data_IF_119762056579
#
_entry.id   IF_119762056579
#
_cell.length_a   1.000
_cell.length_b   1.000
_cell.length_c   1.000
_cell.angle_alpha   90.00
_cell.angle_beta   90.00
_cell.angle_gamma   90.00
#
_symmetry.space_group_name_H-M   'P 1'
#
loop_
_entity.id
_entity.type
_entity.pdbx_description
1 polymer ?
#
# COMPACT_ATOMS: atom_id res chain seq x y z
N UNK A 1 -1.24 -4.98 22.98
CA UNK A 1 -1.51 -5.90 22.15
C UNK A 1 -0.47 -6.92 22.36
N UNK A 2 -1.29 -8.34 22.46
CA UNK A 2 -0.42 -9.55 22.73
C UNK A 2 -0.63 -10.23 20.89
N UNK A 3 0.02 -10.42 20.48
CA UNK A 3 0.61 -11.78 19.70
C UNK A 3 0.95 -12.81 19.50
N UNK A 4 0.05 -14.02 18.69
CA UNK A 4 0.53 -15.17 18.70
C UNK A 4 2.15 -15.53 18.14
N UNK A 5 2.57 -16.12 19.36
CA UNK A 5 4.59 -16.22 18.89
C UNK A 5 4.72 -17.44 18.63
N UNK A 6 3.71 -18.40 18.55
CA UNK A 6 3.90 -20.03 18.32
C UNK A 6 4.47 -20.37 16.64
N UNK A 7 4.18 -19.10 15.80
CA UNK A 7 4.43 -19.80 14.22
C UNK A 7 5.53 -19.25 14.10
N UNK A 8 6.81 -19.91 13.69
CA UNK A 8 7.83 -18.63 12.74
C UNK A 8 7.78 -19.38 11.03
N UNK A 9 7.87 -18.41 10.57
CA UNK A 9 7.92 -18.75 8.83
C UNK A 9 9.88 -18.58 8.73
N UNK A 10 10.07 -19.54 8.42
CA UNK A 10 11.65 -19.76 7.89
C UNK A 10 12.11 -18.94 6.88
N UNK A 11 11.30 -17.96 6.34
CA UNK A 11 11.22 -17.43 4.68
C UNK A 11 12.03 -15.88 5.08
N UNK A 12 13.16 -15.46 6.03
CA UNK A 12 13.54 -14.12 5.93
C UNK A 12 14.79 -14.88 5.74
N UNK A 13 15.76 -13.24 5.76
CA UNK A 13 16.70 -12.95 5.90
C UNK A 13 17.03 -11.48 6.87
N UNK A 14 18.79 -11.07 6.56
CA UNK A 14 19.11 -10.27 7.02
C UNK A 14 18.13 -8.64 6.53
N UNK A 15 17.89 -7.86 6.77
CA UNK A 15 17.70 -6.55 6.26
C UNK A 15 19.42 -5.71 6.26
N UNK A 16 20.16 -6.14 6.06
CA UNK A 16 21.25 -5.43 6.27
C UNK A 16 21.30 -3.63 6.05
N UNK A 17 21.15 -3.62 7.93
CA UNK A 17 21.13 -2.48 8.22
C UNK A 17 19.76 -1.68 7.42
N UNK A 18 19.08 -1.64 6.76
CA UNK A 18 18.11 -1.04 6.27
C UNK A 18 17.03 -0.47 7.85
N UNK A 19 16.79 1.18 7.74
CA UNK A 19 16.19 1.59 8.08
C UNK A 19 14.51 1.04 7.67
N UNK A 20 13.55 0.27 8.63
CA UNK A 20 12.17 0.17 8.24
C UNK A 20 11.04 1.59 8.48
N UNK A 21 10.50 1.75 7.02
CA UNK A 21 9.82 3.02 6.53
C UNK A 21 8.53 3.18 6.79
N UNK A 22 8.12 1.52 6.07
CA UNK A 22 7.01 1.57 5.02
C UNK A 22 6.30 0.54 5.83
N UNK A 23 5.03 0.43 5.77
CA UNK A 23 4.24 -1.01 6.00
C UNK A 23 3.63 -0.85 5.24
N UNK A 24 3.26 -2.26 4.26
CA UNK A 24 2.21 -2.97 3.01
C UNK A 24 1.29 -3.84 3.57
N UNK A 25 0.06 -3.87 3.25
CA UNK A 25 -0.90 -4.45 3.78
C UNK A 25 -1.14 -5.01 2.32
N UNK A 26 -1.44 -6.51 2.83
CA UNK A 26 -1.42 -7.65 1.90
C UNK A 26 -3.00 -7.97 2.36
N UNK A 27 -3.58 -9.25 0.96
CA UNK A 27 -4.12 -10.32 1.94
C UNK A 27 -3.78 -11.63 1.54
N UNK A 28 -4.33 -12.35 2.08
CA UNK A 28 -3.41 -14.17 1.84
C UNK A 28 -3.96 -14.48 0.71
N UNK A 29 -5.43 -14.53 0.12
CA UNK A 29 -6.34 -14.91 -1.12
C UNK A 29 -6.21 -16.55 -0.62
N UNK A 30 -6.26 -17.07 0.19
CA UNK A 30 -6.58 -18.53 1.18
C UNK A 30 -7.61 -18.84 1.57
N UNK A 31 -7.97 -19.75 2.13
CA UNK A 31 -8.94 -20.21 2.54
C UNK A 31 -9.91 -19.72 4.26
N UNK A 32 -8.38 -20.24 4.57
CA UNK A 32 -9.03 -19.39 6.42
C UNK A 32 -7.44 -19.01 6.73
N UNK A 33 -7.25 -18.70 8.05
CA UNK A 33 -5.92 -18.35 8.94
C UNK A 33 -5.17 -19.44 8.87
N UNK A 34 -5.57 -21.07 8.95
CA UNK A 34 -4.52 -22.07 9.24
C UNK A 34 -3.90 -22.13 7.74
N UNK A 35 -4.54 -22.06 7.28
CA UNK A 35 -3.65 -22.37 5.82
C UNK A 35 -2.90 -21.46 5.32
N UNK A 36 -3.39 -20.09 6.07
CA UNK A 36 -2.25 -18.93 5.51
C UNK A 36 -1.16 -19.13 6.42
N UNK A 37 -1.17 -19.68 7.67
CA UNK A 37 0.00 -20.15 8.34
C UNK A 37 0.79 -21.03 7.61
N UNK A 38 -0.14 -21.84 7.47
CA UNK A 38 0.48 -23.38 6.89
C UNK A 38 1.63 -22.86 5.72
N UNK A 39 0.89 -22.05 4.58
CA UNK A 39 1.60 -21.69 3.36
C UNK A 39 2.69 -20.67 3.69
N UNK A 40 2.36 -19.79 4.64
CA UNK A 40 3.62 -18.88 4.67
C UNK A 40 4.67 -19.10 5.65
N UNK A 41 4.52 -20.22 6.28
CA UNK A 41 5.51 -21.09 7.39
C UNK A 41 6.12 -22.28 6.59
N UNK A 42 5.96 -22.58 5.21
CA UNK A 42 6.58 -23.67 4.48
C UNK A 42 7.82 -23.14 4.21
N UNK A 43 8.80 -23.79 3.88
CA UNK A 43 10.19 -23.40 3.69
C UNK A 43 9.77 -22.96 1.58
N UNK A 44 9.20 -24.26 1.41
CA UNK A 44 9.43 -24.59 -0.04
C UNK A 44 8.77 -23.22 -0.79
N UNK A 45 7.94 -22.48 -0.08
CA UNK A 45 7.03 -21.31 -0.52
C UNK A 45 7.44 -20.29 -1.23
N UNK A 46 9.02 -20.37 -0.20
CA UNK A 46 9.80 -18.43 -0.75
C UNK A 46 9.02 -17.27 -0.44
N UNK A 47 7.75 -17.31 0.60
CA UNK A 47 7.35 -16.38 0.52
C UNK A 47 6.83 -16.04 2.21
N UNK A 48 6.94 -15.03 2.75
CA UNK A 48 6.52 -14.87 4.20
C UNK A 48 5.64 -13.24 4.49
N UNK A 49 5.66 -13.21 5.64
CA UNK A 49 5.04 -11.87 6.19
C UNK A 49 5.18 -11.38 7.63
N UNK A 50 5.66 -10.61 8.50
CA UNK A 50 5.77 -10.14 9.81
C UNK A 50 4.84 -10.24 10.33
N UNK A 51 3.29 -9.95 10.14
CA UNK A 51 2.21 -10.40 10.66
C UNK A 51 1.14 -11.08 9.99
N UNK A 52 0.17 -11.52 10.06
CA UNK A 52 -0.85 -11.61 10.01
C UNK A 52 -2.43 -11.80 10.56
N UNK A 53 -3.20 -11.38 10.20
CA UNK A 53 -4.05 -11.14 11.02
C UNK A 53 -5.52 -11.75 10.34
N UNK A 54 -6.43 -12.72 11.34
CA UNK A 54 -7.54 -13.39 11.26
C UNK A 54 -8.62 -12.77 11.12
N UNK A 55 -9.77 -13.17 10.56
CA UNK A 55 -10.67 -12.70 10.78
C UNK A 55 -11.26 -12.45 11.89
N UNK A 56 -11.03 -12.98 12.93
CA UNK A 56 -11.19 -12.49 14.53
C UNK A 56 -10.18 -11.58 15.41
N UNK A 57 -9.87 -10.93 14.24
CA UNK A 57 -9.01 -10.06 15.21
C UNK A 57 -7.72 -10.38 15.78
N UNK A 58 -7.25 -11.83 15.15
CA UNK A 58 -5.97 -12.56 16.40
C UNK A 58 -4.74 -11.67 15.04
N UNK A 59 -3.67 -11.24 16.15
CA UNK A 59 -2.38 -11.10 15.27
C UNK A 59 -1.88 -12.38 15.60
N UNK A 60 -0.92 -12.64 14.02
CA UNK A 60 0.05 -13.79 14.84
C UNK A 60 1.61 -13.25 13.98
N UNK A 61 2.34 -13.30 14.96
CA UNK A 61 3.85 -13.19 14.64
C UNK A 61 4.71 -13.85 13.66
N UNK A 62 5.09 -14.26 12.74
CA UNK A 62 5.20 -15.03 11.43
C UNK A 62 6.75 -14.44 11.74
N UNK A 63 7.24 -13.38 11.45
CA UNK A 63 8.98 -12.88 11.47
C UNK A 63 9.25 -11.96 12.10
N UNK A 64 10.20 -12.30 13.02
CA UNK A 64 10.16 -10.88 13.69
C UNK A 64 10.45 -9.70 13.00
N UNK A 65 10.22 -8.18 13.37
CA UNK A 65 10.33 -6.71 12.70
C UNK A 65 11.83 -6.90 12.19
N UNK A 66 12.89 -7.23 13.13
CA UNK A 66 14.42 -7.19 12.66
C UNK A 66 14.52 -7.89 11.43
N UNK A 67 14.03 -8.78 11.34
CA UNK A 67 14.71 -9.36 9.75
C UNK A 67 13.72 -9.33 8.83
N UNK A 68 13.97 -9.41 7.58
CA UNK A 68 13.48 -9.18 5.95
C UNK A 68 12.47 -10.71 5.37
N UNK A 69 11.53 -9.92 5.92
CA UNK A 69 10.24 -11.19 5.77
C UNK A 69 9.89 -10.88 3.86
N UNK A 70 10.10 -12.16 3.06
CA UNK A 70 9.66 -12.09 1.70
C UNK A 70 8.45 -11.84 1.19
N UNK A 71 7.65 -10.58 1.11
CA UNK A 71 6.40 -10.65 1.28
C UNK A 71 6.27 -9.21 -0.27
N UNK A 72 6.67 -8.40 -0.13
CA UNK A 72 6.60 -7.65 -1.60
C UNK A 72 7.23 -7.86 -3.12
N UNK A 73 8.09 -9.39 -3.55
CA UNK A 73 8.63 -9.43 -4.06
C UNK A 73 9.19 -8.61 -4.87
N UNK A 74 9.27 -8.91 -6.36
CA UNK A 74 9.82 -7.87 -7.29
C UNK A 74 8.78 -6.51 -7.15
N UNK A 75 9.19 -5.51 -6.71
CA UNK A 75 8.95 -4.01 -6.03
C UNK A 75 9.60 -2.90 -6.49
N UNK A 76 9.10 -1.85 -6.31
CA UNK A 76 9.28 -0.12 -6.56
C UNK A 76 8.51 0.73 -5.71
N UNK A 77 9.29 1.92 -5.21
CA UNK A 77 8.40 2.58 -4.54
C UNK A 77 9.75 3.77 -3.88
N UNK A 78 9.53 5.33 -4.30
CA UNK A 78 10.20 6.32 -4.03
C UNK A 78 11.60 5.97 -4.53
N UNK A 79 12.16 5.59 -5.65
CA UNK A 79 13.65 5.31 -6.39
C UNK A 79 14.21 3.44 -5.38
N UNK A 80 12.65 3.28 -4.40
CA UNK A 80 14.22 1.69 -3.85
C UNK A 80 13.52 0.30 -4.55
N UNK A 81 13.84 -0.44 -4.88
CA UNK A 81 13.86 -1.64 -5.66
C UNK A 81 13.40 -2.72 -4.50
N UNK A 82 14.14 -2.47 -3.44
CA UNK A 82 14.74 -3.84 -2.34
C UNK A 82 13.29 -3.36 -1.10
N UNK A 83 11.87 -3.61 -1.37
CA UNK A 83 11.07 -3.43 -0.07
C UNK A 83 10.93 -3.90 0.88
N UNK A 84 11.12 -4.91 0.56
CA UNK A 84 11.48 -6.38 1.81
C UNK A 84 12.43 -5.72 3.20
N UNK A 85 13.17 -5.15 2.83
CA UNK A 85 14.70 -4.53 3.62
C UNK A 85 13.78 -3.29 4.32
N UNK A 86 13.05 -2.92 3.50
CA UNK A 86 12.74 -1.37 4.34
C UNK A 86 11.15 -1.08 4.72
N UNK A 87 10.33 -2.08 4.92
CA UNK A 87 8.93 -2.53 5.27
C UNK A 87 8.63 -3.67 6.27
N UNK A 88 7.61 -3.19 6.84
CA UNK A 88 6.72 -4.36 7.64
C UNK A 88 5.42 -5.43 6.48
N UNK A 89 5.44 -5.92 6.29
CA UNK A 89 4.44 -6.67 6.39
C UNK A 89 3.60 -7.01 6.64
N UNK A 90 2.14 -6.83 6.56
CA UNK A 90 1.13 -7.14 7.18
C UNK A 90 0.13 -8.28 6.58
N UNK A 91 -0.39 -9.38 6.35
CA UNK A 91 -1.04 -10.28 5.67
C UNK A 91 -2.63 -10.13 6.54
N UNK A 92 -3.76 -10.18 5.61
CA UNK A 92 -5.23 -9.83 5.99
C UNK A 92 -5.53 -11.43 5.68
N UNK A 93 -6.07 -12.10 6.47
CA UNK A 93 -7.17 -13.40 6.43
C UNK A 93 -8.28 -13.08 5.37
N UNK A 94 -7.61 -12.57 4.29
CA UNK A 94 -9.67 -12.46 3.19
C UNK A 94 -8.97 -12.92 1.97
N UNK A 95 -10.08 -13.54 0.98
CA UNK A 95 -10.02 -14.29 -0.02
C UNK A 95 -11.21 -13.44 -0.54
N UNK A 96 -11.29 -12.76 -1.86
CA UNK A 96 -12.08 -12.32 -2.95
C UNK A 96 -13.52 -13.14 -3.08
N UNK A 97 -13.02 -14.84 -3.56
CA UNK A 97 -14.11 -15.85 -3.98
C UNK A 97 -13.94 -16.72 -2.66
N UNK A 98 -13.57 -16.55 -1.23
CA UNK A 98 -13.87 -17.49 0.01
C UNK A 98 -14.95 -17.24 0.32
N UNK A 99 -15.19 -17.69 1.70
CA UNK A 99 -15.99 -17.66 3.07
C UNK A 99 -15.45 -16.01 3.35
N UNK A 100 -14.06 -15.77 3.39
CA UNK A 100 -13.30 -14.95 4.05
C UNK A 100 -13.43 -13.39 3.09
N UNK A 101 -14.46 -13.42 2.65
CA UNK A 101 -14.74 -12.14 1.63
C UNK A 101 -14.95 -10.65 2.23
N UNK A 102 -14.70 -10.61 3.28
CA UNK A 102 -15.18 -9.50 3.94
C UNK A 102 -13.68 -8.96 4.85
N UNK A 103 -13.30 -7.64 5.07
CA UNK A 103 -12.84 -7.15 5.90
C UNK A 103 -13.58 -7.23 7.51
N UNK A 104 -13.37 -8.02 8.64
CA UNK A 104 -14.35 -7.65 9.76
C UNK A 104 -13.96 -6.56 10.31
N UNK A 105 -14.83 -6.38 11.09
CA UNK A 105 -14.65 -4.89 12.44
C UNK A 105 -13.13 -5.38 13.14
N UNK A 106 -13.71 -6.54 13.52
CA UNK A 106 -12.01 -6.98 15.07
C UNK A 106 -10.69 -7.06 14.04
N UNK A 107 -10.90 -7.50 13.10
CA UNK A 107 -9.66 -7.74 11.75
C UNK A 107 -9.23 -6.48 11.78
N UNK A 108 -9.88 -5.59 11.08
CA UNK A 108 -9.93 -3.54 11.00
C UNK A 108 -9.16 -3.08 12.39
N UNK A 109 -9.68 -3.16 13.61
CA UNK A 109 -9.67 -3.13 15.11
C UNK A 109 -8.27 -3.36 14.88
N UNK A 110 -7.72 -4.56 14.73
CA UNK A 110 -6.26 -5.19 15.37
C UNK A 110 -5.66 -4.34 14.31
N UNK A 111 -5.94 -4.36 13.00
CA UNK A 111 -4.99 -3.79 12.15
C UNK A 111 -4.75 -2.04 12.48
N UNK A 112 -5.36 -1.49 12.52
CA UNK A 112 -5.68 -0.40 13.04
C UNK A 112 -4.27 -0.08 14.59
N UNK A 113 -4.38 -0.90 15.37
CA UNK A 113 -3.99 -0.86 16.49
C UNK A 113 -2.66 -1.04 16.18
N UNK A 114 -1.86 -2.63 15.31
CA UNK A 114 -0.95 -2.40 14.81
C UNK A 114 -0.52 -1.60 13.62
N UNK A 115 -0.23 -1.25 13.03
CA UNK A 115 -0.46 0.04 12.23
C UNK A 115 0.36 1.56 13.37
N UNK A 116 -0.52 1.97 14.19
CA UNK A 116 -0.08 2.87 15.37
C UNK A 116 1.19 2.45 16.13
N UNK A 117 1.04 1.55 16.57
CA UNK A 117 1.97 0.83 16.90
C UNK A 117 3.47 0.75 16.55
N UNK A 118 3.82 0.37 15.06
CA UNK A 118 4.52 0.47 14.12
C UNK A 118 4.99 1.68 13.58
N UNK A 119 3.90 2.56 13.58
CA UNK A 119 4.49 4.38 13.40
C UNK A 119 4.84 4.85 14.61
N UNK A 120 4.76 4.18 15.71
CA UNK A 120 5.20 4.43 16.92
C UNK A 120 6.87 4.38 17.08
N UNK A 121 7.15 3.40 16.84
CA UNK A 121 8.41 2.08 17.29
C UNK A 121 9.21 2.97 16.20
N UNK A 122 8.66 3.01 15.21
CA UNK A 122 9.89 2.85 13.74
C UNK A 122 9.71 4.16 13.11
N UNK A 123 9.13 5.27 13.51
CA UNK A 123 8.49 6.77 13.13
C UNK A 123 7.99 6.63 11.91
N UNK A 124 7.28 5.63 11.06
CA UNK A 124 6.44 5.71 10.00
C UNK A 124 5.56 6.86 9.84
N UNK A 125 6.04 7.15 8.75
CA UNK A 125 4.64 8.41 8.49
C UNK A 125 3.47 8.08 7.65
N UNK A 126 2.12 8.64 7.94
CA UNK A 126 0.96 8.40 7.04
C UNK A 126 1.43 8.03 5.79
N UNK A 127 1.84 8.35 4.59
CA UNK A 127 1.78 8.75 3.34
C UNK A 127 2.67 7.02 3.29
N UNK A 128 3.22 6.81 3.98
CA UNK A 128 4.17 5.24 3.93
C UNK A 128 3.22 4.09 4.79
N UNK A 129 2.12 4.00 4.91
CA UNK A 129 1.36 2.64 4.77
C UNK A 129 0.84 3.11 3.67
N UNK A 130 1.27 1.22 2.62
CA UNK A 130 1.00 1.75 1.52
C UNK A 130 0.11 0.46 1.10
N UNK A 131 -0.45 -0.24 -0.07
CA UNK A 131 -0.98 -1.21 -0.71
C UNK A 131 0.25 -1.82 -1.28
N UNK A 132 -0.06 -3.60 -1.44
CA UNK A 132 0.96 -4.45 -2.23
C UNK A 132 1.20 -3.72 -3.73
N UNK A 133 -0.23 -3.61 -4.14
CA UNK A 133 -0.46 -2.91 -5.58
C UNK A 133 -0.10 -1.61 -5.38
N UNK A 134 0.92 -0.57 -4.35
CA UNK A 134 0.90 0.56 -4.67
C UNK A 134 2.22 0.25 -5.27
N UNK A 135 3.20 -0.56 -4.67
CA UNK A 135 4.55 -1.11 -4.86
C UNK A 135 5.05 -1.85 -5.78
N UNK A 136 3.45 -2.57 -6.29
CA UNK A 136 3.70 -3.96 -7.29
C UNK A 136 2.70 -3.82 -8.16
N UNK A 137 2.43 -2.63 -8.79
CA UNK A 137 1.09 -2.30 -9.61
C UNK A 137 0.86 -3.17 -11.09
N UNK A 138 2.12 -3.60 -11.44
CA UNK A 138 1.46 -4.34 -12.83
C UNK A 138 1.51 -5.34 -12.17
N UNK A 139 1.94 -6.39 -11.05
CA UNK A 139 2.22 -8.09 -11.08
C UNK A 139 0.58 -7.90 -9.91
N UNK A 140 0.27 -6.85 -9.01
CA UNK A 140 -0.69 -7.28 -7.57
C UNK A 140 -1.74 -6.37 -7.26
N UNK A 141 -2.67 -6.61 -7.13
CA UNK A 141 -4.05 -6.19 -6.98
C UNK A 141 -4.51 -6.13 -5.06
N UNK A 142 -3.89 -6.57 -3.95
CA UNK A 142 -3.70 -6.91 -2.96
C UNK A 142 -3.32 -5.02 -2.32
N UNK A 143 -4.14 -4.95 -1.14
CA UNK A 143 -5.22 -5.52 -0.99
C UNK A 143 -7.07 -5.43 -1.37
N UNK A 144 -6.89 -4.48 -2.52
CA UNK A 144 -7.74 -4.54 -3.48
C UNK A 144 -9.07 -3.87 -3.16
N UNK A 145 -9.75 -3.68 -4.28
CA UNK A 145 -11.11 -2.52 -4.28
C UNK A 145 -11.67 -2.49 -3.03
N UNK A 146 -11.84 -3.74 -2.42
CA UNK A 146 -12.63 -3.83 -1.33
C UNK A 146 -11.88 -3.57 0.22
N UNK A 147 -10.65 -3.21 0.23
CA UNK A 147 -9.75 -2.90 1.30
C UNK A 147 -10.45 -1.50 2.02
N UNK A 148 -10.96 -1.13 3.30
CA UNK A 148 -11.88 0.11 3.74
C UNK A 148 -10.78 1.27 3.81
N UNK A 149 -10.21 1.54 3.28
CA UNK A 149 -9.04 3.13 3.26
C UNK A 149 -9.18 4.19 3.99
N UNK A 150 -10.44 4.24 4.23
CA UNK A 150 -11.31 5.34 4.46
C UNK A 150 -11.37 5.30 6.27
N UNK A 151 -11.53 3.62 6.42
CA UNK A 151 -11.43 3.83 7.99
C UNK A 151 -9.89 3.98 8.24
N UNK A 152 -8.95 3.82 7.68
CA UNK A 152 -7.66 3.81 8.43
C UNK A 152 -7.70 5.68 8.06
N UNK A 153 -7.85 6.34 7.11
CA UNK A 153 -7.97 7.84 7.04
C UNK A 153 -8.83 8.38 8.23
N UNK A 154 -10.06 8.18 8.24
CA UNK A 154 -10.24 8.47 9.69
C UNK A 154 -9.82 8.46 11.22
N UNK A 155 -9.50 7.30 10.87
CA UNK A 155 -8.23 6.99 12.47
C UNK A 155 -7.61 7.96 12.47
N UNK A 156 -6.89 8.54 11.60
CA UNK A 156 -6.04 9.40 11.43
C UNK A 156 -4.36 8.47 10.83
N UNK A 157 -4.37 7.12 9.99
CA UNK A 157 -3.49 6.27 10.40
C UNK A 157 -2.83 6.87 9.15
N UNK A 158 -3.60 7.15 8.00
CA UNK A 158 -3.42 7.06 6.53
C UNK A 158 -3.47 8.51 6.12
N UNK A 159 -2.46 9.44 4.87
CA UNK A 159 -2.64 10.86 4.90
C UNK A 159 -4.09 10.87 4.37
N UNK A 160 -4.48 11.96 5.28
CA UNK A 160 -5.92 12.87 4.11
C UNK A 160 -5.57 13.76 3.18
N UNK A 161 -5.77 13.64 2.36
CA UNK A 161 -5.82 14.47 1.30
C UNK A 161 -6.55 16.01 1.51
N UNK A 162 -5.91 16.87 1.84
CA UNK A 162 -6.55 18.30 1.92
C UNK A 162 -7.33 18.52 0.77
N UNK A 163 -8.39 19.37 0.48
CA UNK A 163 -8.83 20.01 -0.89
C UNK A 163 -7.98 20.86 -0.87
N UNK A 164 -7.88 20.93 -2.24
CA UNK A 164 -7.61 21.99 -2.75
C UNK A 164 -8.33 23.55 -2.86
N UNK A 165 -7.95 24.48 -2.64
CA UNK A 165 -8.39 25.85 -2.78
C UNK A 165 -8.07 26.07 -4.58
N UNK A 166 -8.86 27.13 -4.52
CA UNK A 166 -9.10 27.18 -6.29
C UNK A 166 -7.75 27.95 -6.79
N UNK A 167 -6.66 28.70 -5.91
CA UNK A 167 -5.43 29.27 -6.34
C UNK A 167 -4.73 27.92 -6.54
N UNK A 168 -4.71 27.34 -5.33
CA UNK A 168 -3.67 25.96 -5.42
C UNK A 168 -3.53 25.03 -6.67
N UNK A 169 -4.93 25.08 -7.00
CA UNK A 169 -5.34 24.07 -8.56
C UNK A 169 -4.42 24.76 -9.54
N UNK A 170 -4.88 26.41 -9.70
CA UNK A 170 -3.65 26.78 -11.10
C UNK A 170 -2.24 26.99 -11.00
N UNK A 171 -1.75 26.85 -9.61
CA UNK A 171 -0.55 26.90 -9.36
C UNK A 171 0.03 25.63 -10.04
N UNK A 172 -0.67 24.69 -9.59
CA UNK A 172 -0.03 23.28 -10.12
C UNK A 172 -0.67 23.04 -11.75
N UNK A 173 -1.17 24.01 -12.17
CA UNK A 173 -1.55 23.87 -13.78
C UNK A 173 -0.41 24.66 -14.47
N UNK A 174 -0.23 26.07 -13.83
CA UNK A 174 0.83 26.72 -14.46
C UNK A 174 2.26 26.31 -14.19
N UNK A 175 2.58 25.29 -13.44
CA UNK A 175 3.90 24.51 -13.11
C UNK A 175 3.83 23.56 -14.15
N UNK A 176 2.88 23.27 -14.75
CA UNK A 176 2.66 21.87 -15.60
C UNK A 176 3.44 22.54 -16.78
N UNK A 177 2.34 23.70 -17.11
CA UNK A 177 2.52 24.32 -18.21
C UNK A 177 3.97 24.70 -18.79
N UNK A 178 4.78 25.27 -17.68
CA UNK A 178 5.92 25.94 -17.87
C UNK A 178 7.21 24.76 -17.83
N UNK A 179 6.93 23.56 -17.81
CA UNK A 179 7.82 23.05 -17.99
C UNK A 179 7.37 21.63 -19.11
N UNK A 180 6.25 22.40 -20.26
CA UNK A 180 5.83 22.07 -20.77
C UNK A 180 5.00 20.07 -21.25
N UNK A 181 4.43 20.02 -19.81
CA UNK A 181 3.37 18.92 -19.94
C UNK A 181 1.86 19.04 -20.30
N UNK A 182 1.94 19.09 -21.69
CA UNK A 182 0.60 19.65 -22.32
C UNK A 182 -0.20 18.14 -22.11
N UNK A 183 0.08 17.17 -22.40
CA UNK A 183 -0.86 15.69 -22.16
C UNK A 183 -1.14 15.58 -21.25
N UNK A 184 -2.83 15.53 -20.90
CA UNK A 184 -3.32 14.89 -19.41
C UNK A 184 -2.34 13.65 -19.06
N UNK A 185 -2.18 12.80 -20.07
CA UNK A 185 -1.23 11.12 -19.93
C UNK A 185 -0.19 11.88 -18.85
N UNK A 186 0.61 12.79 -19.56
CA UNK A 186 1.99 13.38 -18.99
C UNK A 186 1.64 13.46 -17.89
N UNK A 187 0.70 14.61 -17.63
CA UNK A 187 0.56 15.16 -16.02
C UNK A 187 0.49 14.37 -15.32
N UNK A 188 -0.61 12.90 -15.49
CA UNK A 188 -0.88 11.85 -14.63
C UNK A 188 0.47 10.94 -14.37
N UNK A 189 1.05 10.29 -15.33
CA UNK A 189 2.49 9.92 -15.24
C UNK A 189 3.43 10.37 -14.12
N UNK A 190 3.59 11.98 -14.30
CA UNK A 190 4.83 12.65 -13.74
C UNK A 190 4.49 12.54 -12.48
N UNK A 191 2.82 13.44 -11.97
CA UNK A 191 2.17 13.04 -10.53
C UNK A 191 2.41 12.00 -9.90
N UNK A 192 2.57 10.28 -10.44
CA UNK A 192 2.52 9.19 -10.02
C UNK A 192 3.82 8.98 -9.74
N UNK A 193 5.16 9.34 -10.80
CA UNK A 193 6.36 9.73 -10.04
C UNK A 193 6.54 10.17 -8.85
N UNK A 194 6.72 11.21 -8.86
CA UNK A 194 6.82 12.14 -7.94
C UNK A 194 5.79 11.83 -6.34
N UNK A 195 4.90 11.35 -6.17
CA UNK A 195 4.22 9.95 -5.23
C UNK A 195 4.87 8.85 -5.13
N UNK A 196 5.52 8.35 -5.81
CA UNK A 196 6.57 7.54 -5.55
C UNK A 196 6.49 5.83 -6.53
N UNK A 197 5.14 5.88 -7.60
CA UNK A 197 5.33 4.94 -7.58
C UNK A 197 5.62 4.83 -9.21
N UNK A 198 5.92 3.39 -9.87
CA UNK A 198 6.87 2.69 -10.62
C UNK A 198 6.16 3.41 -12.00
N UNK A 199 6.68 4.45 -12.64
CA UNK A 199 6.27 4.61 -14.04
C UNK A 199 6.63 4.73 -15.29
N UNK A 200 8.17 4.22 -14.83
CA UNK A 200 9.60 3.80 -15.82
C UNK A 200 9.29 3.32 -17.20
N UNK A 201 8.34 2.14 -16.98
CA UNK A 201 7.72 1.30 -18.25
C UNK A 201 6.23 2.21 -19.38
N UNK A 202 5.36 2.83 -18.61
CA UNK A 202 4.01 2.95 -19.23
C UNK A 202 3.74 4.16 -19.99
N UNK A 203 4.81 4.78 -20.18
CA UNK A 203 4.61 5.72 -21.37
C UNK A 203 3.89 5.46 -22.26
N UNK A 204 4.53 4.22 -23.02
CA UNK A 204 4.61 3.60 -24.17
C UNK A 204 3.53 2.02 -23.95
N UNK A 205 3.09 1.79 -22.65
CA UNK A 205 2.40 1.03 -22.47
C UNK A 205 0.82 0.79 -21.95
N UNK A 206 -0.04 1.04 -22.77
CA UNK A 206 -1.13 1.51 -22.11
C UNK A 206 -1.61 0.13 -21.54
N UNK A 207 -1.55 -0.96 -21.74
CA UNK A 207 -1.75 -2.29 -20.23
C UNK A 207 -1.18 -1.86 -18.88
N UNK A 208 0.25 -1.64 -19.37
CA UNK A 208 0.85 -1.52 -17.52
C UNK A 208 0.62 -0.12 -17.01
N UNK A 209 -0.37 1.21 -18.12
CA UNK A 209 -0.76 2.47 -17.63
C UNK A 209 -1.99 2.38 -17.13
N UNK A 210 -2.63 1.78 -17.15
CA UNK A 210 -3.99 0.84 -16.84
C UNK A 210 -4.03 -0.14 -15.25
N UNK A 211 -3.20 -0.75 -15.36
CA UNK A 211 -3.01 -1.28 -14.20
C UNK A 211 -2.22 -0.54 -13.04
N UNK A 212 -1.46 0.23 -13.14
CA UNK A 212 -1.17 1.83 -12.32
C UNK A 212 -2.35 2.68 -12.03
N UNK A 213 -2.82 2.82 -12.62
CA UNK A 213 -4.17 4.02 -12.65
C UNK A 213 -4.94 2.88 -11.27
N UNK A 214 -5.40 1.89 -12.17
CA UNK A 214 -6.04 1.07 -11.44
C UNK A 214 -5.55 0.79 -9.55
N UNK A 215 -4.46 0.56 -9.57
CA UNK A 215 -3.64 0.59 -8.04
C UNK A 215 -4.16 1.58 -7.14
N UNK A 216 -3.74 3.04 -8.22
CA UNK A 216 -4.51 4.16 -7.26
C UNK A 216 -5.60 4.23 -7.75
N UNK A 217 -6.48 4.19 -7.75
CA UNK A 217 -7.95 4.09 -7.72
C UNK A 217 -8.43 3.65 -6.67
N UNK A 218 -8.12 2.43 -6.93
CA UNK A 218 -8.43 0.97 -5.48
C UNK A 218 -8.17 2.02 -4.36
N UNK A 219 -6.89 2.59 -3.72
CA UNK A 219 -6.43 3.09 -2.74
C UNK A 219 -7.25 4.37 -2.48
N UNK A 220 -7.41 5.09 -3.75
CA UNK A 220 -7.82 6.90 -3.42
C UNK A 220 -9.18 6.97 -4.09
N UNK A 221 -9.37 6.13 -4.58
CA UNK A 221 -10.88 6.46 -4.95
C UNK A 221 -12.06 5.46 -4.66
N UNK A 222 -12.11 4.51 -3.93
CA UNK A 222 -12.50 2.75 -4.07
C UNK A 222 -14.37 3.47 -3.52
N UNK A 223 -14.75 5.04 -2.67
CA UNK A 223 -15.96 4.44 -2.62
C UNK A 223 -16.85 5.23 -3.50
N UNK A 224 -16.56 5.78 -4.36
CA UNK A 224 -17.70 6.50 -5.11
C UNK A 224 -17.04 6.17 -6.88
N UNK A 225 -16.87 5.25 -7.12
CA UNK A 225 -16.59 4.59 -8.59
C UNK A 225 -17.77 4.99 -9.57
N UNK A 226 -18.14 6.28 -9.59
CA UNK A 226 -19.29 6.64 -10.49
C UNK A 226 -17.58 7.20 -11.48
N UNK A 227 -17.80 6.67 -12.37
CA UNK A 227 -16.84 6.75 -13.87
C UNK A 227 -16.46 7.66 -14.98
N UNK A 228 -16.73 8.57 -13.67
CA UNK A 228 -15.57 9.91 -14.08
C UNK A 228 -14.27 10.49 -13.59
N UNK A 229 -13.60 10.46 -15.19
CA UNK A 229 -12.32 10.29 -15.08
C UNK A 229 -11.37 11.68 -15.14
N UNK A 230 -12.58 13.29 -14.34
CA UNK A 230 -12.48 14.16 -13.62
C UNK A 230 -12.20 14.06 -12.17
N UNK A 231 -13.01 13.14 -11.71
CA UNK A 231 -12.38 12.72 -10.13
C UNK A 231 -11.21 12.19 -9.88
N UNK A 232 -10.54 11.25 -11.09
CA UNK A 232 -8.87 10.78 -10.76
C UNK A 232 -8.02 12.03 -11.02
N UNK A 233 -8.21 12.80 -11.78
CA UNK A 233 -7.08 13.53 -12.27
C UNK A 233 -7.13 14.77 -10.97
N UNK A 234 -8.15 15.50 -10.58
CA UNK A 234 -8.30 15.88 -9.40
C UNK A 234 -7.79 15.56 -8.39
N UNK A 235 -8.14 14.03 -8.01
CA UNK A 235 -7.38 13.34 -6.81
C UNK A 235 -5.98 13.52 -6.87
N UNK A 236 -5.41 13.14 -8.36
CA UNK A 236 -4.11 12.98 -8.11
C UNK A 236 -3.69 14.66 -8.07
N UNK A 237 -3.61 15.57 -8.63
CA UNK A 237 -3.05 16.71 -8.57
C UNK A 237 -3.46 17.16 -6.68
N UNK A 238 -4.69 17.16 -6.31
CA UNK A 238 -4.61 17.07 -5.17
C UNK A 238 -3.06 16.44 -4.08
N UNK A 239 -3.50 15.46 -4.36
CA UNK A 239 -2.55 14.27 -3.77
C UNK A 239 -0.66 14.65 -3.73
N UNK A 240 -0.91 15.08 -5.38
CA UNK A 240 0.84 15.51 -5.44
C UNK A 240 1.10 16.97 -4.73
N UNK A 241 0.29 18.37 -4.80
CA UNK A 241 0.08 19.52 -4.21
C UNK A 241 0.54 18.82 -2.58
N UNK A 242 -0.40 18.05 -1.52
CA UNK A 242 -0.02 17.48 -0.36
C UNK A 242 0.87 17.14 -0.29
N UNK A 243 1.66 16.56 -1.21
CA UNK A 243 3.06 15.47 -1.33
C UNK A 243 4.43 16.82 -1.12
N UNK A 244 4.10 17.60 -1.77
CA UNK A 244 5.01 18.93 -2.22
C UNK A 244 4.64 19.77 -1.25
N UNK A 245 3.84 20.03 -0.52
CA UNK A 245 3.90 20.66 1.24
C UNK A 245 4.24 19.78 2.14
N UNK A 246 4.49 18.35 1.77
CA UNK A 246 5.09 17.48 3.37
C UNK A 246 6.38 17.04 3.00
N UNK A 247 6.59 17.91 1.77
CA UNK A 247 8.59 17.75 1.92
C UNK A 247 9.94 18.37 2.34
N UNK A 248 8.97 19.73 2.55
CA UNK A 248 9.72 20.71 3.81
C UNK A 248 9.46 20.18 4.91
#
# INVERSE_FOLDING_TARGET
MKYINKYNSPNYNSRKNSKIKLVIIHYTALKNTTDAIMYLCKKENKVSCHYLISQNGIAYNLVNDEFRAWHAGKSFWQDNTDINSISIGIELDYSQSGKNNKFSPKMMATLKKLIIKLQKKYKISKKNILAHSDVAPFRKKDPGKYFPWKSLTYSKITTNLKKLKKNDKKIIEEWFDKYSFKSKKQKIILALSLIGYDTRTVYRNTKLYTKLLNAYKNRYLNENHNKNSKNLYTTLIQHLYNFLLTKN
#
